data_IF_356105328958
#
_entry.id   IF_356105328958
#
_cell.length_a   1.000
_cell.length_b   1.000
_cell.length_c   1.000
_cell.angle_alpha   90.00
_cell.angle_beta   90.00
_cell.angle_gamma   90.00
#
_symmetry.space_group_name_H-M   'P 1'
#
loop_
_entity.id
_entity.type
_entity.pdbx_description
1 polymer ?
#
# COMPACT_ATOMS: atom_id res chain seq x y z
N UNK A 1 -2.91 14.20 -11.28
CA UNK A 1 -4.10 12.85 -11.70
C UNK A 1 -4.01 11.84 -11.65
N UNK A 2 -4.59 10.57 -11.09
CA UNK A 2 -3.88 9.40 -11.15
C UNK A 2 -4.33 8.57 -12.47
N UNK A 3 -3.46 7.55 -12.79
CA UNK A 3 -3.88 6.99 -14.10
C UNK A 3 -5.33 6.49 -14.47
N UNK A 4 -5.92 5.85 -13.46
CA UNK A 4 -7.29 5.96 -13.44
C UNK A 4 -8.28 6.72 -13.67
N UNK A 5 -8.42 8.03 -13.27
CA UNK A 5 -8.85 9.51 -13.36
C UNK A 5 -8.95 9.64 -15.04
N UNK A 6 -7.06 9.54 -15.06
CA UNK A 6 -7.07 10.46 -16.89
C UNK A 6 -7.83 8.74 -17.78
N UNK A 7 -7.77 8.02 -17.44
CA UNK A 7 -9.06 7.16 -18.48
C UNK A 7 -10.10 7.27 -17.76
N UNK A 8 -10.65 7.36 -17.27
CA UNK A 8 -12.06 7.62 -16.58
C UNK A 8 -12.68 8.88 -17.59
N UNK A 9 -11.75 9.85 -17.59
CA UNK A 9 -12.47 11.27 -18.33
C UNK A 9 -11.76 11.66 -19.76
N UNK A 10 -11.55 10.44 -20.36
CA UNK A 10 -10.66 10.33 -21.44
C UNK A 10 -11.82 10.45 -22.81
N UNK A 11 -11.70 11.19 -23.70
CA UNK A 11 -12.41 11.07 -25.09
C UNK A 11 -11.53 10.39 -25.80
N UNK A 12 -12.33 9.47 -26.74
CA UNK A 12 -11.66 9.27 -28.04
C UNK A 12 -12.08 9.63 -28.97
N UNK A 13 -11.39 8.99 -30.18
CA UNK A 13 -11.06 9.88 -31.49
C UNK A 13 -12.66 10.36 -31.99
N UNK A 14 -13.83 9.88 -31.81
CA UNK A 14 -15.07 9.89 -32.30
C UNK A 14 -15.85 9.83 -31.32
N UNK A 15 -15.92 9.81 -30.07
CA UNK A 15 -17.19 9.57 -29.26
C UNK A 15 -16.81 10.39 -27.73
N UNK A 16 -17.53 11.08 -27.20
CA UNK A 16 -18.15 11.90 -26.01
C UNK A 16 -18.11 11.49 -25.05
N UNK A 17 -18.33 11.26 -23.79
CA UNK A 17 -18.54 9.87 -22.82
C UNK A 17 -19.52 10.80 -21.79
N UNK A 18 -19.51 11.81 -21.70
CA UNK A 18 -20.19 12.89 -20.79
C UNK A 18 -20.36 14.45 -21.00
N UNK A 19 -21.23 14.97 -20.55
CA UNK A 19 -21.71 16.16 -20.79
C UNK A 19 -21.59 16.85 -18.85
N UNK A 20 -21.79 18.37 -19.41
CA UNK A 20 -21.53 18.89 -18.14
C UNK A 20 -22.25 18.97 -17.39
N UNK A 21 -22.47 18.77 -15.97
CA UNK A 21 -23.00 18.79 -15.08
C UNK A 21 -23.66 17.25 -14.67
N UNK A 22 -23.20 16.43 -15.27
CA UNK A 22 -23.26 14.94 -15.07
C UNK A 22 -22.69 14.33 -13.67
N UNK A 23 -23.29 13.81 -13.08
CA UNK A 23 -22.39 12.70 -11.69
C UNK A 23 -21.71 11.48 -12.58
N UNK A 24 -20.58 11.06 -12.14
CA UNK A 24 -19.63 10.38 -12.42
C UNK A 24 -19.89 9.09 -11.51
N UNK A 25 -19.25 8.32 -11.73
CA UNK A 25 -18.95 6.86 -10.61
C UNK A 25 -18.07 5.95 -11.61
N UNK A 26 -16.50 6.24 -10.89
CA UNK A 26 -15.26 5.54 -11.41
C UNK A 26 -15.44 3.83 -10.64
N UNK A 27 -15.29 2.98 -11.29
CA UNK A 27 -15.21 1.88 -10.87
C UNK A 27 -14.33 0.78 -11.79
N UNK A 28 -13.80 0.08 -10.85
CA UNK A 28 -11.95 -0.64 -11.39
C UNK A 28 -12.34 -2.20 -10.85
N UNK A 29 -12.25 -2.91 -11.55
CA UNK A 29 -12.50 -4.65 -11.74
C UNK A 29 -11.17 -4.51 -10.77
N UNK A 30 -11.35 -5.77 -9.63
CA UNK A 30 -10.33 -5.89 -8.18
C UNK A 30 -9.69 -7.11 -8.91
N UNK A 31 -10.19 -8.24 -9.38
CA UNK A 31 -10.03 -9.03 -10.36
C UNK A 31 -10.70 -9.46 -11.91
N UNK A 32 -9.75 -9.52 -13.12
CA UNK A 32 -10.10 -9.73 -14.45
C UNK A 32 -11.24 -10.99 -14.68
N UNK A 33 -11.52 -12.09 -13.44
CA UNK A 33 -12.61 -13.11 -13.88
C UNK A 33 -13.54 -13.03 -12.60
N UNK A 34 -13.58 -11.86 -12.00
CA UNK A 34 -14.55 -11.84 -10.46
C UNK A 34 -15.88 -10.85 -11.60
N UNK A 35 -16.35 -10.49 -10.94
CA UNK A 35 -17.79 -9.14 -10.96
C UNK A 35 -17.67 -8.02 -10.06
N UNK A 36 -16.36 -8.42 -8.95
CA UNK A 36 -16.00 -7.52 -8.22
C UNK A 36 -15.27 -6.03 -8.32
N UNK A 37 -15.98 -4.79 -8.15
CA UNK A 37 -15.49 -4.01 -8.55
C UNK A 37 -15.73 -2.61 -7.56
N UNK A 38 -13.88 -1.83 -7.19
CA UNK A 38 -13.67 -0.78 -6.40
C UNK A 38 -14.09 0.57 -6.64
N UNK A 39 -15.05 0.97 -5.97
CA UNK A 39 -15.06 2.35 -6.12
C UNK A 39 -13.52 3.15 -6.03
N UNK A 40 -13.20 3.85 -7.02
CA UNK A 40 -12.00 4.52 -7.18
C UNK A 40 -12.04 6.44 -7.32
N UNK A 41 -13.55 6.76 -7.69
CA UNK A 41 -13.40 8.00 -7.57
C UNK A 41 -15.12 8.34 -7.85
N UNK A 42 -15.64 9.04 -7.16
CA UNK A 42 -17.19 9.72 -7.68
C UNK A 42 -17.03 11.42 -7.71
N UNK A 43 -17.27 11.87 -8.95
CA UNK A 43 -17.13 13.50 -9.20
C UNK A 43 -18.09 13.90 -10.18
N UNK A 44 -18.00 15.29 -10.45
CA UNK A 44 -19.11 15.80 -11.33
C UNK A 44 -18.27 16.63 -12.20
N UNK A 45 -19.16 16.18 -13.52
CA UNK A 45 -18.35 17.08 -14.92
C UNK A 45 -18.28 18.43 -14.74
N UNK A 46 -17.73 19.58 -14.49
CA UNK A 46 -18.10 20.89 -14.63
C UNK A 46 -17.84 21.18 -16.04
N UNK A 47 -16.78 20.86 -17.21
CA UNK A 47 -17.03 21.09 -18.52
C UNK A 47 -16.38 20.61 -19.15
N UNK A 48 -16.90 20.36 -20.51
CA UNK A 48 -16.33 19.83 -21.74
C UNK A 48 -14.73 20.91 -22.97
N UNK A 49 -14.29 19.54 -22.32
CA UNK A 49 -13.08 20.68 -23.29
C UNK A 49 -12.33 20.62 -24.75
N UNK A 50 -13.79 19.77 -25.53
CA UNK A 50 -13.37 19.72 -26.54
C UNK A 50 -12.13 18.87 -27.17
N UNK A 51 -11.57 18.31 -26.43
CA UNK A 51 -10.00 17.73 -26.60
C UNK A 51 -10.52 16.27 -27.10
N UNK A 52 -10.17 15.86 -28.20
CA UNK A 52 -10.38 14.08 -28.44
C UNK A 52 -8.75 13.77 -28.17
N UNK A 53 -8.83 11.97 -28.02
CA UNK A 53 -7.81 11.40 -27.51
C UNK A 53 -6.84 12.20 -26.72
N UNK A 54 -7.80 12.69 -25.75
CA UNK A 54 -7.11 13.52 -24.62
C UNK A 54 -7.87 13.12 -23.77
N UNK A 55 -7.70 13.42 -21.88
CA UNK A 55 -8.51 14.00 -20.81
C UNK A 55 -9.08 15.14 -21.74
N UNK A 56 -10.60 14.52 -21.51
CA UNK A 56 -11.56 15.75 -22.84
C UNK A 56 -12.64 16.38 -21.72
N UNK A 57 -12.29 15.98 -20.09
CA UNK A 57 -13.57 16.92 -19.38
C UNK A 57 -12.34 17.87 -18.05
N UNK A 58 -12.86 18.88 -17.11
CA UNK A 58 -12.85 19.41 -16.21
C UNK A 58 -14.05 18.44 -15.45
N UNK A 59 -13.93 18.01 -14.06
CA UNK A 59 -14.73 17.78 -13.09
C UNK A 59 -13.80 18.03 -11.89
N UNK A 60 -14.72 17.87 -10.61
CA UNK A 60 -14.79 18.19 -9.43
C UNK A 60 -15.05 16.81 -8.78
N UNK A 61 -14.68 16.87 -7.91
CA UNK A 61 -14.49 15.48 -6.52
C UNK A 61 -16.07 15.97 -5.83
N UNK A 62 -16.88 15.18 -5.88
CA UNK A 62 -18.26 14.90 -4.59
C UNK A 62 -17.63 14.27 -3.11
N UNK A 63 -17.11 15.31 -2.47
CA UNK A 63 -16.63 14.80 -1.14
C UNK A 63 -17.36 14.07 -0.04
N UNK A 64 -19.12 14.22 0.06
CA UNK A 64 -19.72 13.69 0.54
C UNK A 64 -19.57 11.91 0.28
N UNK A 65 -18.58 11.74 -0.85
CA UNK A 65 -18.44 10.22 -1.09
C UNK A 65 -17.09 9.95 -1.29
N UNK A 66 -16.16 10.78 -0.52
CA UNK A 66 -14.71 10.16 -0.43
C UNK A 66 -14.71 8.77 0.65
N UNK A 67 -15.46 9.23 1.68
CA UNK A 67 -15.22 8.22 2.99
C UNK A 67 -15.34 6.78 2.01
N UNK A 68 -16.15 6.54 1.00
CA UNK A 68 -16.57 5.32 0.17
C UNK A 68 -15.27 5.17 -0.57
N UNK A 69 -14.53 5.95 -1.05
CA UNK A 69 -13.28 5.70 -2.44
C UNK A 69 -12.83 5.05 -1.77
N UNK A 70 -11.92 3.73 -2.72
CA UNK A 70 -11.31 3.11 -2.08
C UNK A 70 -11.31 1.78 -1.38
N UNK A 71 -12.88 1.90 -1.16
CA UNK A 71 -13.62 1.26 0.24
C UNK A 71 -14.52 0.47 -0.34
N UNK A 72 -15.68 0.94 -1.21
CA UNK A 72 -16.81 0.03 -1.81
C UNK A 72 -16.32 -0.60 -2.97
N UNK A 73 -17.02 -1.70 -2.23
CA UNK A 73 -16.75 -2.99 -3.48
C UNK A 73 -18.18 -3.04 -3.97
N UNK A 74 -18.50 -3.00 -4.93
CA UNK A 74 -19.54 -3.39 -6.07
C UNK A 74 -19.62 -4.31 -6.54
N UNK A 75 -20.91 -5.36 -6.65
CA UNK A 75 -20.83 -6.57 -7.50
C UNK A 75 -21.64 -6.31 -8.47
N UNK A 76 -21.39 -6.47 -9.94
CA UNK A 76 -21.75 -5.93 -11.37
C UNK A 76 -21.27 -7.06 -11.92
N UNK A 77 -22.63 -8.06 -13.00
CA UNK A 77 -21.88 -8.39 -13.99
C UNK A 77 -22.00 -7.87 -15.24
N UNK A 78 -21.08 -7.18 -15.55
CA UNK A 78 -20.82 -6.59 -16.79
C UNK A 78 -21.22 -7.37 -18.58
N UNK A 79 -22.31 -7.44 -18.58
CA UNK A 79 -22.35 -8.39 -20.40
C UNK A 79 -22.23 -7.83 -21.33
N UNK A 80 -21.96 -6.08 -21.42
CA UNK A 80 -21.39 -5.52 -22.92
C UNK A 80 -19.77 -5.28 -22.43
N UNK A 81 -19.62 -4.74 -23.76
CA UNK A 81 -18.09 -4.76 -24.33
C UNK A 81 -17.71 -3.14 -23.93
N UNK A 82 -18.70 -2.69 -23.77
CA UNK A 82 -18.59 -1.11 -23.58
C UNK A 82 -18.39 -0.95 -21.71
N UNK A 83 -17.25 -0.08 -21.44
CA UNK A 83 -16.95 0.03 -19.50
C UNK A 83 -17.45 1.23 -19.09
N UNK A 84 -18.27 2.41 -19.66
CA UNK A 84 -18.95 3.15 -20.16
C UNK A 84 -20.39 2.96 -20.06
N UNK A 85 -20.95 3.21 -19.11
CA UNK A 85 -22.57 3.46 -19.13
C UNK A 85 -23.60 3.98 -18.15
N UNK A 86 -24.73 4.61 -18.76
CA UNK A 86 -25.43 5.34 -17.90
C UNK A 86 -25.90 4.79 -16.68
N UNK A 87 -25.77 4.93 -15.72
CA UNK A 87 -25.87 4.29 -14.26
C UNK A 87 -27.47 3.99 -14.54
N UNK A 88 -28.61 4.42 -14.85
CA UNK A 88 -29.81 3.70 -14.85
C UNK A 88 -29.92 2.80 -15.80
N UNK A 89 -29.30 2.28 -16.68
CA UNK A 89 -29.45 1.66 -16.92
C UNK A 89 -28.73 -0.18 -16.96
N UNK A 90 -27.97 0.33 -15.29
CA UNK A 90 -27.12 -0.64 -14.90
C UNK A 90 -27.54 -0.78 -13.04
N UNK A 91 -27.89 0.11 -12.50
CA UNK A 91 -27.58 0.71 -11.24
C UNK A 91 -28.75 -0.65 -10.44
N UNK A 92 -29.53 -1.00 -10.62
CA UNK A 92 -30.27 -1.91 -10.19
C UNK A 92 -30.45 -3.66 -9.96
N UNK A 93 -28.85 -3.45 -11.08
CA UNK A 93 -27.81 -4.68 -11.33
C UNK A 93 -26.67 -4.79 -10.39
N UNK A 94 -26.62 -3.40 -9.64
CA UNK A 94 -25.22 -3.18 -8.94
C UNK A 94 -25.73 -3.89 -7.57
N UNK A 95 -24.96 -4.33 -7.04
CA UNK A 95 -25.34 -4.35 -5.44
C UNK A 95 -23.94 -4.41 -4.55
N UNK A 96 -23.93 -3.77 -3.39
CA UNK A 96 -22.78 -2.98 -2.36
C UNK A 96 -22.67 -4.55 -1.78
N UNK A 97 -21.32 -5.55 -2.27
CA UNK A 97 -20.49 -6.49 -1.80
C UNK A 97 -19.91 -5.71 -0.08
N UNK A 98 -19.66 -5.31 -0.23
CA UNK A 98 -18.85 -4.78 1.11
C UNK A 98 -18.36 -3.39 0.68
N UNK A 99 -18.36 -3.19 2.34
CA UNK A 99 -17.61 -1.40 2.73
C UNK A 99 -16.57 -2.08 3.13
N UNK A 100 -15.11 -1.55 3.02
CA UNK A 100 -13.86 -1.78 3.48
C UNK A 100 -13.93 -1.01 4.77
N UNK A 101 -13.14 -1.88 6.13
CA UNK A 101 -12.81 -0.67 6.88
C UNK A 101 -12.17 0.57 6.71
N UNK A 102 -11.22 0.12 6.07
CA UNK A 102 -10.03 1.35 5.59
C UNK A 102 -9.84 0.71 3.72
N UNK A 103 -8.69 2.04 3.29
CA UNK A 103 -8.45 1.35 1.77
C UNK A 103 -8.64 0.57 1.22
N UNK A 104 -8.83 0.11 -0.15
CA UNK A 104 -8.27 -1.06 -0.77
C UNK A 104 -7.06 -0.69 -1.64
N UNK A 105 -5.92 -0.70 -0.58
CA UNK A 105 -4.42 -1.11 -0.81
C UNK A 105 -4.03 -2.44 -1.03
N UNK A 106 -3.34 -2.96 -1.39
CA UNK A 106 -3.08 -4.58 -1.35
C UNK A 106 -1.90 -4.66 -0.14
N UNK A 107 -2.84 -3.98 1.03
CA UNK A 107 -2.13 -3.94 2.13
C UNK A 107 -1.98 -4.74 3.28
N UNK A 108 -3.13 -5.95 2.23
CA UNK A 108 -3.39 -7.45 3.06
C UNK A 108 -1.89 -7.99 3.94
N UNK A 109 -1.33 -8.06 4.79
CA UNK A 109 -0.35 -8.64 5.00
C UNK A 109 -0.41 -10.07 4.36
N UNK A 110 1.62 -9.83 3.26
CA UNK A 110 1.47 -10.63 2.47
C UNK A 110 1.99 -12.27 3.00
N UNK A 111 1.66 -12.22 4.43
CA UNK A 111 3.42 -13.79 5.29
C UNK A 111 4.17 -12.97 5.53
N UNK A 112 4.93 -13.40 6.33
CA UNK A 112 6.77 -13.22 6.95
C UNK A 112 7.19 -13.14 5.54
N UNK A 113 7.69 -14.17 5.20
CA UNK A 113 8.51 -14.48 4.11
C UNK A 113 8.49 -13.85 2.94
N UNK A 114 7.28 -13.30 2.34
CA UNK A 114 6.66 -12.25 1.38
C UNK A 114 6.75 -10.49 1.79
N UNK A 115 7.40 -10.47 2.77
CA UNK A 115 7.24 -8.89 4.00
C UNK A 115 8.83 -8.49 2.98
N UNK A 116 8.77 -7.27 1.72
CA UNK A 116 9.43 -6.36 1.56
C UNK A 116 8.53 -5.22 0.87
N UNK A 117 8.46 -4.30 1.62
CA UNK A 117 8.18 -3.16 1.82
C UNK A 117 9.15 -1.62 1.84
N UNK A 118 8.41 -0.61 1.22
CA UNK A 118 9.45 0.69 1.29
C UNK A 118 8.69 1.45 2.72
N UNK A 119 9.30 2.32 2.98
CA UNK A 119 9.15 3.07 4.49
C UNK A 119 7.83 3.43 4.51
N UNK A 120 7.62 4.07 3.13
CA UNK A 120 5.98 4.56 3.30
C UNK A 120 4.57 3.36 3.27
N UNK A 121 5.15 2.33 2.27
CA UNK A 121 4.39 1.15 2.73
C UNK A 121 4.20 1.01 4.28
N UNK A 122 5.36 0.94 4.92
CA UNK A 122 5.62 0.37 6.26
C UNK A 122 4.64 1.16 7.22
N UNK A 123 4.70 2.64 7.24
CA UNK A 123 4.03 4.01 7.92
C UNK A 123 2.70 3.75 7.38
N UNK A 124 2.59 2.83 6.21
CA UNK A 124 0.62 3.03 6.25
C UNK A 124 0.36 1.64 6.21
N UNK A 125 0.70 0.56 6.76
CA UNK A 125 0.44 -0.86 6.83
C UNK A 125 0.30 -0.93 8.79
N UNK A 126 1.46 -0.52 9.16
CA UNK A 126 1.48 -0.85 10.53
C UNK A 126 0.47 -0.89 11.84
N UNK A 127 -0.31 -0.30 11.50
CA UNK A 127 -1.48 -0.07 12.00
C UNK A 127 -3.38 -0.74 11.80
N UNK A 128 -2.28 -1.03 10.56
CA UNK A 128 -3.70 -2.30 9.87
C UNK A 128 -3.90 -3.53 11.03
N UNK A 129 -4.81 -3.41 11.50
CA UNK A 129 -5.21 -4.68 12.27
C UNK A 129 -4.76 -5.93 12.00
N UNK A 130 -4.95 -6.07 10.83
CA UNK A 130 -3.87 -7.96 10.19
C UNK A 130 -2.28 -7.29 10.38
N UNK A 131 -1.41 -6.81 10.03
CA UNK A 131 -0.21 -6.51 9.94
C UNK A 131 -0.01 -6.48 11.61
N UNK A 132 -0.49 -5.44 12.38
CA UNK A 132 -0.78 -5.70 13.98
C UNK A 132 -0.69 -7.06 14.13
N UNK A 133 -1.82 -7.41 14.16
CA UNK A 133 -1.56 -8.92 14.58
C UNK A 133 -0.63 -9.82 14.69
N UNK A 134 -0.54 -10.04 13.39
CA UNK A 134 0.91 -10.75 12.83
C UNK A 134 2.39 -10.11 13.72
N UNK A 135 2.67 -8.53 13.69
CA UNK A 135 3.95 -8.64 14.17
C UNK A 135 3.78 -8.63 15.27
N UNK A 136 2.77 -8.10 16.17
CA UNK A 136 2.72 -7.72 17.63
C UNK A 136 3.46 -8.80 18.82
N UNK A 137 3.39 -10.16 18.15
CA UNK A 137 3.10 -11.19 18.80
C UNK A 137 4.49 -12.21 18.57
N UNK A 138 5.30 -11.78 17.36
CA UNK A 138 6.55 -12.29 16.82
C UNK A 138 7.52 -11.90 16.92
N UNK A 139 8.32 -12.60 17.45
CA UNK A 139 10.22 -12.30 17.85
C UNK A 139 10.33 -12.72 16.39
N UNK A 140 11.60 -11.89 16.22
CA UNK A 140 12.25 -11.98 14.97
C UNK A 140 13.48 -11.56 14.52
N UNK A 141 14.08 -12.14 13.16
CA UNK A 141 15.29 -11.29 13.17
C UNK A 141 14.71 -10.58 11.66
N UNK A 142 14.85 -9.21 10.95
CA UNK A 142 14.67 -8.24 9.88
C UNK A 142 15.99 -7.79 9.29
N UNK A 143 15.50 -7.33 8.38
CA UNK A 143 16.41 -6.86 7.47
C UNK A 143 16.17 -5.05 6.68
N UNK A 144 17.24 -4.37 6.80
CA UNK A 144 16.89 -2.94 6.40
C UNK A 144 17.78 -3.06 5.06
N UNK A 145 17.54 -3.33 3.71
CA UNK A 145 18.26 -2.87 2.46
C UNK A 145 18.24 -1.26 1.91
N UNK A 146 19.45 -0.59 2.01
CA UNK A 146 19.32 0.42 1.00
C UNK A 146 19.44 0.69 -0.32
N UNK A 147 18.28 0.75 -0.95
CA UNK A 147 18.47 0.25 -2.43
C UNK A 147 19.55 0.85 -3.52
N UNK A 148 19.45 1.87 -2.88
CA UNK A 148 20.80 3.68 -3.59
C UNK A 148 21.78 2.60 -3.80
N UNK A 149 22.56 1.68 -2.36
CA UNK A 149 24.12 1.79 -2.84
C UNK A 149 24.01 0.05 -2.52
N UNK A 150 22.92 -0.69 -1.82
CA UNK A 150 23.14 -2.04 -1.66
C UNK A 150 23.58 -2.51 -0.10
N UNK A 151 23.95 -1.38 0.84
CA UNK A 151 24.25 -1.50 2.23
C UNK A 151 22.85 -1.93 2.87
N UNK A 152 22.96 -3.22 3.74
CA UNK A 152 22.15 -3.87 4.71
C UNK A 152 22.51 -3.64 6.15
N UNK A 153 20.91 -3.60 6.81
CA UNK A 153 21.41 -3.58 8.63
C UNK A 153 20.01 -4.59 8.89
N UNK A 154 20.78 -5.91 9.63
CA UNK A 154 20.21 -6.49 9.94
C UNK A 154 19.99 -6.34 11.70
N UNK A 155 19.05 -6.24 12.45
CA UNK A 155 17.86 -6.56 13.63
C UNK A 155 17.60 -7.09 13.81
N UNK A 156 17.43 -7.40 15.14
CA UNK A 156 16.07 -8.53 15.84
C UNK A 156 15.00 -7.42 17.10
N UNK A 157 14.15 -8.34 16.88
CA UNK A 157 12.93 -7.62 17.60
C UNK A 157 12.37 -8.49 18.65
N UNK A 158 12.96 -8.75 20.30
CA UNK A 158 12.75 -9.27 21.13
C UNK A 158 12.57 -9.07 22.81
N UNK A 159 11.89 -7.65 22.19
CA UNK A 159 11.16 -6.73 23.17
C UNK A 159 9.87 -6.55 23.27
N UNK A 160 9.59 -5.32 23.63
CA UNK A 160 8.21 -5.04 23.87
C UNK A 160 7.62 -5.03 22.25
N UNK A 161 6.32 -5.32 22.17
CA UNK A 161 5.53 -5.49 21.58
C UNK A 161 6.68 -5.82 19.85
N UNK A 162 7.45 -6.86 20.31
CA UNK A 162 8.40 -7.09 19.42
C UNK A 162 8.82 -6.81 17.54
N UNK A 163 8.19 -7.39 16.74
CA UNK A 163 8.94 -6.65 15.07
C UNK A 163 7.80 -5.20 15.47
N UNK A 164 6.69 -5.17 15.60
CA UNK A 164 5.55 -3.88 15.38
C UNK A 164 6.32 -2.98 16.21
N UNK A 165 7.24 -3.56 17.36
CA UNK A 165 7.75 -2.31 18.36
C UNK A 165 8.74 -1.84 18.26
N UNK A 166 9.88 -2.57 17.09
CA UNK A 166 10.77 -2.20 16.38
C UNK A 166 10.35 -1.34 15.60
N UNK A 167 9.53 -2.01 14.36
CA UNK A 167 9.14 -1.10 13.48
C UNK A 167 8.69 -0.12 12.90
N UNK A 168 7.62 0.47 14.37
CA UNK A 168 7.09 1.30 14.93
C UNK A 168 8.49 2.75 15.21
N UNK A 169 9.37 2.48 15.68
CA UNK A 169 10.51 2.72 16.30
C UNK A 169 11.12 3.59 14.94
N UNK A 170 11.22 2.84 13.78
CA UNK A 170 12.05 3.13 12.74
C UNK A 170 10.80 3.97 11.85
N UNK A 171 9.46 4.01 11.79
CA UNK A 171 8.43 4.23 11.34
C UNK A 171 8.53 6.30 12.09
N UNK A 172 8.75 6.03 13.57
CA UNK A 172 9.07 7.44 14.06
C UNK A 172 10.19 8.30 14.08
N UNK A 173 11.59 7.66 13.66
CA UNK A 173 12.46 8.10 13.89
C UNK A 173 13.61 7.81 12.89
N UNK A 174 13.62 7.08 11.87
CA UNK A 174 14.09 6.57 10.86
C UNK A 174 15.24 5.19 11.20
N UNK A 175 15.90 5.49 12.46
CA UNK A 175 16.85 5.12 12.61
C UNK A 175 16.64 3.96 13.75
N UNK A 176 15.38 4.28 14.57
CA UNK A 176 15.14 3.28 15.86
C UNK A 176 16.23 2.83 16.58
N UNK A 177 17.07 4.13 17.23
CA UNK A 177 18.38 4.15 17.91
C UNK A 177 19.44 3.79 17.83
N UNK A 178 19.35 3.00 16.30
CA UNK A 178 21.01 2.34 16.00
C UNK A 178 22.05 3.61 15.29
N UNK A 179 23.47 2.74 15.82
CA UNK A 179 24.38 3.70 15.56
C UNK A 179 24.67 4.07 13.97
N UNK A 180 24.63 3.08 13.67
CA UNK A 180 25.20 3.43 12.20
C UNK A 180 24.04 4.20 11.31
N UNK A 181 22.11 3.62 11.55
CA UNK A 181 21.72 4.30 10.67
C UNK A 181 21.89 5.85 11.37
N UNK A 182 21.82 6.11 12.44
CA UNK A 182 22.14 7.52 12.27
C UNK A 182 22.87 8.55 12.08
N UNK A 183 23.39 7.80 11.26
CA UNK A 183 24.66 8.64 10.00
C UNK A 183 23.85 9.27 8.82
N UNK A 184 22.66 9.16 8.73
CA UNK A 184 21.49 9.00 7.58
C UNK A 184 20.45 9.87 8.30
N UNK A 185 20.40 10.76 7.10
CA UNK A 185 18.75 11.51 7.15
C UNK A 185 17.55 10.85 7.54
N UNK A 186 16.73 11.50 8.14
CA UNK A 186 15.19 10.46 7.84
C UNK A 186 14.58 10.74 6.33
N UNK A 187 14.67 11.45 5.72
CA UNK A 187 14.12 11.73 4.45
C UNK A 187 15.01 10.68 3.48
N UNK A 188 16.06 10.58 3.94
CA UNK A 188 16.71 9.56 2.64
C UNK A 188 16.40 8.51 3.52
N UNK A 189 16.76 8.21 4.91
CA UNK A 189 15.81 6.67 5.27
C UNK A 189 14.72 6.26 4.42
N UNK A 190 13.43 7.11 4.43
CA UNK A 190 11.87 7.56 3.89
C UNK A 190 11.99 6.98 2.36
N UNK A 191 13.08 7.38 1.81
CA UNK A 191 13.69 7.22 0.18
C UNK A 191 14.33 6.11 -0.54
N UNK A 192 15.01 5.60 0.21
CA UNK A 192 15.78 4.77 0.07
C UNK A 192 15.71 2.74 0.93
N UNK A 193 15.18 2.89 1.54
CA UNK A 193 15.28 1.62 2.02
C UNK A 193 13.91 1.07 2.24
N UNK A 194 14.08 -0.31 1.84
CA UNK A 194 13.29 -1.46 2.46
C UNK A 194 13.52 -2.32 3.27
N UNK A 195 12.23 -3.18 4.36
CA UNK A 195 12.27 -3.67 5.06
C UNK A 195 11.54 -5.20 4.72
N UNK A 196 12.46 -5.71 5.47
CA UNK A 196 11.95 -7.62 4.88
C UNK A 196 12.01 -8.52 6.12
N UNK A 197 11.48 -9.05 6.31
CA UNK A 197 11.96 -10.41 7.69
C UNK A 197 12.34 -11.61 7.26
N UNK A 198 13.22 -11.93 7.73
CA UNK A 198 14.48 -12.88 7.51
C UNK A 198 13.88 -14.00 8.29
N UNK A 199 13.90 -14.21 10.06
CA UNK A 199 13.33 -14.92 10.55
C UNK A 199 12.07 -14.49 11.45
N UNK A 200 11.42 -15.56 12.19
CA UNK A 200 10.23 -15.56 12.90
C UNK A 200 9.83 -16.64 13.95
N UNK A 201 10.07 -16.47 15.34
CA UNK A 201 10.34 -17.23 16.65
C UNK A 201 8.92 -16.37 17.17
N UNK A 202 8.69 -17.48 18.26
CA UNK A 202 7.20 -17.46 18.82
C UNK A 202 7.82 -16.59 19.84
N UNK A 203 6.97 -15.74 21.35
CA UNK A 203 7.34 -15.11 22.05
C UNK A 203 7.71 -15.79 23.01
N UNK A 204 7.61 -17.18 22.95
CA UNK A 204 8.03 -18.06 25.05
C UNK A 204 9.47 -18.52 24.21
N UNK A 205 10.09 -17.98 22.70
CA UNK A 205 11.72 -18.44 22.61
C UNK A 205 12.71 -17.55 23.39
N UNK A 206 13.35 -18.24 23.56
CA UNK A 206 14.82 -17.36 24.06
C UNK A 206 15.16 -16.61 23.85
N UNK A 207 15.16 -14.84 24.04
CA UNK A 207 15.92 -13.80 23.61
C UNK A 207 17.66 -14.34 22.81
N UNK A 208 18.12 -14.31 23.70
CA UNK A 208 19.45 -15.30 23.34
C UNK A 208 19.56 -15.79 21.96
N UNK A 209 18.16 -16.59 21.77
CA UNK A 209 18.56 -17.45 20.55
C UNK A 209 18.42 -16.65 18.90
N UNK A 210 17.42 -15.48 19.58
CA UNK A 210 16.85 -14.72 18.54
C UNK A 210 18.51 -13.39 18.31
N UNK A 211 19.14 -13.24 19.43
CA UNK A 211 20.48 -12.52 19.23
C UNK A 211 21.68 -13.25 18.54
N UNK A 212 21.91 -14.17 19.05
CA UNK A 212 22.78 -15.06 18.03
C UNK A 212 21.63 -15.35 16.53
N UNK A 213 20.96 -15.76 16.51
CA UNK A 213 20.52 -15.90 15.00
C UNK A 213 21.06 -14.40 14.23
N UNK A 214 20.29 -12.82 15.05
CA UNK A 214 20.89 -11.72 14.42
C UNK A 214 22.64 -12.06 13.78
N UNK A 215 22.97 -12.03 15.00
CA UNK A 215 24.92 -12.18 14.22
C UNK A 215 24.80 -13.08 13.56
N UNK A 216 24.26 -14.28 13.65
CA UNK A 216 24.82 -15.33 12.22
C UNK A 216 24.39 -14.15 10.96
N UNK A 217 23.45 -13.78 10.96
CA UNK A 217 23.12 -13.16 9.63
C UNK A 217 23.77 -12.11 9.38
N UNK A 218 23.94 -11.03 10.55
CA UNK A 218 25.72 -10.17 10.06
C UNK A 218 26.13 -11.03 9.56
N UNK A 219 27.25 -11.99 9.99
CA UNK A 219 28.07 -12.40 8.85
C UNK A 219 27.76 -13.07 7.76
N UNK A 220 26.55 -13.66 7.94
CA UNK A 220 26.33 -14.51 6.41
C UNK A 220 26.39 -13.15 5.37
N UNK A 221 25.76 -12.03 5.47
CA UNK A 221 25.25 -10.64 4.88
C UNK A 221 26.63 -9.51 4.88
N UNK A 222 27.83 -9.69 5.97
CA UNK A 222 28.56 -9.19 5.77
C UNK A 222 28.26 -7.67 6.73
N UNK A 223 27.16 -7.38 7.04
CA UNK A 223 26.36 -6.55 7.06
C UNK A 223 27.57 -5.75 7.88
N UNK A 224 27.68 -5.83 9.08
CA UNK A 224 29.11 -5.02 9.73
C UNK A 224 30.08 -4.32 8.64
N UNK A 225 30.47 -5.06 7.95
CA UNK A 225 31.96 -4.80 6.39
C UNK A 225 31.35 -3.59 5.68
N UNK A 226 30.52 -4.28 5.69
CA UNK A 226 30.00 -3.32 3.98
C UNK A 226 28.69 -2.65 4.22
N UNK A 227 27.72 -2.77 5.52
CA UNK A 227 26.55 -2.76 5.76
C UNK A 227 26.50 -1.33 6.81
N UNK A 228 25.40 -1.19 7.54
CA UNK A 228 25.23 -0.29 8.62
C UNK A 228 25.02 -0.93 10.10
N UNK A 229 25.41 -2.17 10.22
CA UNK A 229 25.70 -2.71 11.60
C UNK A 229 27.25 -2.12 12.20
N UNK A 230 26.90 -1.45 13.39
CA UNK A 230 28.16 -1.07 14.16
C UNK A 230 28.62 -1.92 15.22
N UNK A 231 27.57 -3.05 15.68
CA UNK A 231 27.87 -3.87 16.80
C UNK A 231 27.88 -5.37 16.09
#
# INVERSE_FOLDING_TARGET
MSTMLRGQYWNYNKNKSYKAGQITVGLVKIKPTEDDWLLFHVGRVTKDLNKLNNVGYEFEDLPDYEKYVGRLIVKFKNKAQTMIRNAESVIDDCYVSQILPDTFDNDLFPGYEKVNISWDEMNRVLEKSNWKTALQNQKGVYLMTDISNGKMYVGSAYGENMILGRWRAYVKTGHGGNVGLKTLTFDYIKKNFKYSILDIYKSTTDDQIIIDRESWWKEVLQSRKFGYNEN
#
